data_IF_238326528005
#
_entry.id   IF_238326528005
#
_cell.length_a   1.000
_cell.length_b   1.000
_cell.length_c   1.000
_cell.angle_alpha   90.00
_cell.angle_beta   90.00
_cell.angle_gamma   90.00
#
_symmetry.space_group_name_H-M   'P 1'
#
loop_
_entity.id
_entity.type
_entity.pdbx_description
1 polymer ?
#
# COMPACT_ATOMS: atom_id res chain seq x y z
N UNK A 1 8.75 8.85 -6.16
CA UNK A 1 10.17 7.93 -6.27
C UNK A 1 9.48 7.20 -7.58
N UNK A 2 10.57 6.83 -8.48
CA UNK A 2 10.50 5.64 -9.63
C UNK A 2 10.73 5.05 -9.38
N UNK A 3 10.95 3.82 -9.98
CA UNK A 3 11.71 2.70 -10.08
C UNK A 3 11.32 1.99 -11.71
N UNK A 4 12.30 1.19 -12.39
CA UNK A 4 12.42 0.65 -13.60
C UNK A 4 11.85 -0.92 -13.38
N UNK A 5 11.09 -1.79 -13.65
CA UNK A 5 11.23 -2.90 -13.45
C UNK A 5 10.96 -3.74 -14.72
N UNK A 6 12.01 -4.46 -15.39
CA UNK A 6 11.16 -4.79 -16.70
C UNK A 6 10.95 -4.24 -17.48
N UNK A 7 11.44 -3.16 -17.87
CA UNK A 7 11.54 -1.97 -18.62
C UNK A 7 10.00 -0.87 -18.28
N UNK A 8 9.04 -1.49 -17.23
CA UNK A 8 8.20 -0.74 -16.67
C UNK A 8 8.01 0.09 -15.58
N UNK A 9 8.03 1.23 -15.74
CA UNK A 9 7.76 2.18 -14.52
C UNK A 9 6.93 1.78 -13.15
N UNK A 10 7.25 1.94 -11.52
CA UNK A 10 6.87 1.41 -10.88
C UNK A 10 7.10 3.10 -10.08
N UNK A 11 5.69 3.55 -10.12
CA UNK A 11 5.64 5.06 -9.58
C UNK A 11 5.03 5.28 -8.05
N UNK A 12 5.96 6.01 -6.61
CA UNK A 12 5.44 5.87 -5.60
C UNK A 12 4.93 6.97 -5.48
N UNK A 13 3.80 7.39 -4.95
CA UNK A 13 3.19 8.82 -4.85
C UNK A 13 3.81 9.08 -3.62
N UNK A 14 4.54 10.84 -3.09
CA UNK A 14 5.59 10.88 -2.42
C UNK A 14 5.05 10.82 -1.03
N UNK A 15 3.51 11.02 -0.50
CA UNK A 15 3.14 10.65 0.74
C UNK A 15 3.24 9.09 0.79
N UNK A 16 3.31 8.31 -0.02
CA UNK A 16 3.29 6.56 -0.12
C UNK A 16 4.92 6.83 0.66
N UNK A 17 5.61 7.01 0.15
CA UNK A 17 6.92 7.41 0.47
C UNK A 17 7.28 7.69 1.71
N UNK A 18 6.70 8.75 2.27
CA UNK A 18 6.77 9.20 3.65
C UNK A 18 5.94 8.34 4.84
N UNK A 19 5.32 7.94 4.47
CA UNK A 19 4.09 7.21 5.05
C UNK A 19 5.35 5.58 5.58
N UNK A 20 5.55 5.02 4.69
CA UNK A 20 6.38 4.02 4.56
C UNK A 20 7.68 4.50 5.45
N UNK A 21 8.28 5.34 5.05
CA UNK A 21 10.03 6.45 5.77
C UNK A 21 9.51 6.03 7.75
N UNK A 22 8.28 6.12 7.93
CA UNK A 22 8.05 6.11 9.40
C UNK A 22 8.02 5.06 10.36
N UNK A 23 8.58 4.18 9.61
CA UNK A 23 8.43 2.10 9.83
C UNK A 23 9.81 1.94 10.18
N UNK A 24 10.97 3.09 9.50
CA UNK A 24 12.76 3.24 10.08
C UNK A 24 13.15 3.77 11.30
N UNK A 25 12.22 4.55 12.44
CA UNK A 25 12.11 5.59 12.99
C UNK A 25 12.88 4.59 14.45
N UNK A 26 13.28 4.96 15.36
CA UNK A 26 13.99 4.18 16.53
C UNK A 26 12.52 3.31 17.62
N UNK A 27 11.58 4.27 17.37
CA UNK A 27 9.83 3.51 18.01
C UNK A 27 9.70 2.44 17.10
N UNK A 28 9.91 2.73 15.73
CA UNK A 28 9.15 1.41 15.07
C UNK A 28 10.45 0.29 14.81
N UNK A 29 11.30 0.72 14.28
CA UNK A 29 12.21 -0.06 13.63
C UNK A 29 12.55 -1.54 14.20
N UNK A 30 12.40 -1.68 15.35
CA UNK A 30 12.54 -2.98 16.03
C UNK A 30 11.66 -4.29 15.76
N UNK A 31 10.62 -3.65 15.31
CA UNK A 31 9.61 -4.79 14.37
C UNK A 31 9.33 -4.64 12.99
N UNK A 32 9.42 -5.58 11.75
CA UNK A 32 8.89 -5.35 10.91
C UNK A 32 7.02 -5.02 10.91
N UNK A 33 7.32 -4.14 9.92
CA UNK A 33 6.22 -3.67 9.28
C UNK A 33 5.21 -3.87 8.11
N UNK A 34 4.52 -3.83 8.05
CA UNK A 34 3.91 -4.05 7.22
C UNK A 34 2.19 -3.75 6.76
N UNK A 35 1.74 -3.65 5.69
CA UNK A 35 0.18 -3.18 4.71
C UNK A 35 0.05 -3.73 3.66
N UNK A 36 -0.71 -3.14 2.63
CA UNK A 36 -0.75 -3.16 1.48
C UNK A 36 -0.66 -1.86 0.59
N UNK A 37 -0.11 -1.97 -0.54
CA UNK A 37 0.05 -0.81 -1.60
C UNK A 37 -1.33 -0.51 -2.27
N UNK A 38 -1.69 0.41 -2.66
CA UNK A 38 -3.15 0.58 -3.39
C UNK A 38 -3.14 1.49 -4.56
N UNK A 39 -3.14 1.26 -5.74
CA UNK A 39 -2.81 2.22 -6.66
C UNK A 39 -3.46 1.90 -8.07
N UNK A 40 -3.04 2.10 -9.22
CA UNK A 40 -3.57 1.79 -10.67
C UNK A 40 -3.04 1.37 -11.29
N UNK A 41 -3.06 1.00 -12.66
CA UNK A 41 -2.00 0.64 -13.78
C UNK A 41 -2.25 1.81 -14.91
N UNK A 42 -1.22 2.31 -15.57
CA UNK A 42 -0.97 3.28 -16.49
C UNK A 42 -0.51 2.55 -17.61
N UNK A 43 -1.38 2.04 -18.25
CA UNK A 43 -1.34 1.26 -19.38
C UNK A 43 0.20 0.04 -18.90
N UNK A 44 1.49 -0.01 -18.99
CA UNK A 44 2.15 -1.39 -18.62
C UNK A 44 3.03 -0.69 -17.14
N UNK A 45 2.74 0.60 -16.97
CA UNK A 45 3.27 1.33 -15.78
C UNK A 45 2.23 1.02 -14.45
N UNK A 46 2.86 1.22 -13.33
CA UNK A 46 2.25 0.93 -11.86
C UNK A 46 2.23 2.08 -11.10
N UNK A 47 1.42 2.90 -10.74
CA UNK A 47 1.24 3.99 -9.98
C UNK A 47 0.62 3.73 -8.10
N UNK A 48 1.69 3.95 -7.32
CA UNK A 48 0.87 3.54 -5.84
C UNK A 48 0.87 4.67 -5.62
N UNK A 49 -0.65 4.86 -5.20
CA UNK A 49 -1.04 6.29 -4.67
C UNK A 49 -1.24 6.31 -3.19
N UNK A 50 -1.65 5.17 -2.89
CA UNK A 50 -1.96 5.02 -1.07
C UNK A 50 -1.07 3.50 -0.96
N UNK A 51 -1.22 3.79 0.80
CA UNK A 51 -0.14 2.53 1.44
C UNK A 51 -1.56 2.76 3.09
N UNK A 52 -1.41 1.20 3.10
CA UNK A 52 -1.71 0.97 4.58
C UNK A 52 -0.70 1.09 6.01
N UNK A 53 -0.47 1.18 7.04
CA UNK A 53 0.17 0.86 7.64
C UNK A 53 0.18 -0.17 8.48
N UNK A 54 1.23 -0.83 9.80
CA UNK A 54 0.18 -1.63 10.86
C UNK A 54 -1.02 -1.25 11.41
N UNK A 55 -1.92 -2.18 11.34
CA UNK A 55 -3.38 -1.96 12.24
C UNK A 55 -2.93 -2.63 13.43
N UNK A 56 -3.66 -2.03 14.64
CA UNK A 56 -3.93 -2.92 15.70
C UNK A 56 -3.65 -4.28 15.89
N UNK A 57 -4.85 -5.03 14.92
CA UNK A 57 -4.43 -7.03 14.77
C UNK A 57 -3.65 -7.33 14.26
N UNK A 58 -2.87 -6.40 13.60
CA UNK A 58 -1.76 -7.23 13.08
C UNK A 58 -0.81 -7.93 14.04
N UNK A 59 0.22 -8.95 13.82
CA UNK A 59 1.12 -9.77 14.44
C UNK A 59 2.45 -9.14 14.35
N UNK A 60 2.95 -8.45 14.20
CA UNK A 60 4.74 -8.13 14.50
C UNK A 60 5.60 -8.60 15.26
N UNK A 61 6.56 -9.01 14.78
CA UNK A 61 7.83 -9.24 15.35
C UNK A 61 9.10 -8.92 14.69
N UNK A 62 10.25 -8.62 15.11
CA UNK A 62 11.40 -8.53 14.26
C UNK A 62 11.19 -9.25 12.74
N UNK A 63 11.43 -10.12 12.49
CA UNK A 63 11.39 -11.04 11.44
C UNK A 63 10.78 -11.08 10.75
N UNK A 64 8.96 -10.72 11.07
CA UNK A 64 7.99 -11.34 10.15
C UNK A 64 6.73 -10.33 10.75
N UNK A 65 5.91 -10.34 9.97
CA UNK A 65 4.50 -9.66 9.89
C UNK A 65 3.35 -10.03 9.29
N UNK A 66 2.79 -10.73 10.05
CA UNK A 66 1.50 -11.04 9.88
C UNK A 66 0.28 -10.25 10.28
N UNK A 67 -0.72 -10.00 8.20
CA UNK A 67 -1.33 -9.44 8.24
C UNK A 67 -2.96 -9.75 8.80
N UNK A 68 -3.54 -9.42 9.95
CA UNK A 68 -4.30 -10.08 10.58
C UNK A 68 -5.66 -8.98 10.64
N UNK A 69 -5.20 -7.54 10.53
CA UNK A 69 -6.60 -6.66 10.69
C UNK A 69 -7.69 -6.41 9.08
N UNK A 70 -8.86 -7.08 9.46
CA UNK A 70 -9.42 -6.64 8.14
C UNK A 70 -9.86 -5.58 7.94
N UNK A 71 -9.33 -4.35 8.84
CA UNK A 71 -9.02 -2.77 8.06
C UNK A 71 -8.37 -3.03 6.79
N UNK A 72 -7.00 -3.36 5.86
CA UNK A 72 -6.52 -3.91 4.95
C UNK A 72 -7.60 -3.97 4.14
N UNK A 73 -8.09 -5.23 4.30
CA UNK A 73 -9.60 -5.69 3.14
C UNK A 73 -10.31 -4.41 2.89
N UNK A 74 -10.58 -3.78 4.08
CA UNK A 74 -11.98 -3.10 3.78
C UNK A 74 -11.68 -1.78 3.26
N UNK A 75 -10.11 -1.07 3.47
CA UNK A 75 -9.15 -0.04 2.77
C UNK A 75 -9.23 -0.65 1.32
N UNK A 76 -8.62 -1.43 0.81
CA UNK A 76 -8.61 -2.09 -0.68
C UNK A 76 -9.65 -1.95 -1.24
N UNK A 77 -10.80 -2.70 -0.50
CA UNK A 77 -12.65 -2.44 -1.20
C UNK A 77 -13.26 -1.07 -1.04
N UNK A 78 -12.85 0.23 -0.20
CA UNK A 78 -13.09 1.58 -0.25
C UNK A 78 -12.70 2.20 -1.66
N UNK A 79 -11.55 2.01 -1.64
CA UNK A 79 -10.56 2.82 -2.73
C UNK A 79 -10.57 1.67 -4.04
N UNK A 80 -11.22 0.51 -4.23
CA UNK A 80 -11.43 0.04 -5.58
C UNK A 80 -13.05 0.43 -5.68
N UNK A 81 -14.12 0.59 -5.02
CA UNK A 81 -15.35 0.86 -5.14
C UNK A 81 -15.40 2.37 -5.55
N UNK A 82 -14.65 2.90 -4.75
CA UNK A 82 -14.13 4.67 -5.37
C UNK A 82 -13.36 4.62 -6.53
N UNK A 83 -13.03 3.47 -7.22
CA UNK A 83 -12.12 3.62 -8.20
C UNK A 83 -12.41 3.84 -9.85
N UNK A 84 -12.30 4.88 -10.95
CA UNK A 84 -13.28 4.97 -12.08
C UNK A 84 -13.98 4.28 -12.91
N UNK A 85 -12.68 2.86 -12.75
CA UNK A 85 -13.65 1.46 -13.38
C UNK A 85 -14.73 0.71 -12.81
N UNK A 86 -14.63 1.22 -11.36
CA UNK A 86 -16.64 0.65 -10.95
C UNK A 86 -17.29 1.61 -10.72
N UNK A 87 -17.25 2.61 -10.95
CA UNK A 87 -18.18 3.74 -11.36
C UNK A 87 -18.43 3.88 -12.81
N UNK A 88 -18.19 3.05 -13.42
CA UNK A 88 -18.63 3.18 -15.56
C UNK A 88 -19.37 1.75 -14.97
N UNK A 89 -20.32 1.98 -14.78
CA UNK A 89 -22.19 1.44 -15.34
C UNK A 89 -22.03 -0.41 -14.72
N UNK A 90 -22.62 -1.32 -14.09
CA UNK A 90 -23.99 -1.55 -14.60
C UNK A 90 -24.84 -0.90 -16.03
N UNK A 91 -24.03 -1.60 -16.76
CA UNK A 91 -24.93 -1.20 -18.17
C UNK A 91 -25.48 -2.69 -18.77
#
# INVERSE_FOLDING_TARGET
MIFLAGGHLVILAEQVVAEIKRFNGPDEASLEAGGILLGCYRGPHVEILECTTPMPLDTRTRYGFVRRDPGHQRRALAVWKASPSYSSECA
#
